data_IF_572177842888
#
_entry.id   IF_572177842888
#
_cell.length_a   1.000
_cell.length_b   1.000
_cell.length_c   1.000
_cell.angle_alpha   90.00
_cell.angle_beta   90.00
_cell.angle_gamma   90.00
#
_symmetry.space_group_name_H-M   'P 1'
#
loop_
_entity.id
_entity.type
_entity.pdbx_description
1 polymer ?
#
# COMPACT_ATOMS: atom_id res chain seq x y z
N UNK A 1 7.27 6.39 12.36
CA UNK A 1 7.12 5.07 11.50
C UNK A 1 7.87 5.28 10.18
N UNK A 2 8.13 4.54 9.92
CA UNK A 2 8.83 4.44 8.44
C UNK A 2 7.91 3.71 7.26
N UNK A 3 7.29 3.99 6.42
CA UNK A 3 6.52 3.45 5.39
C UNK A 3 6.35 3.46 4.03
N UNK A 4 6.76 2.38 3.93
CA UNK A 4 7.10 2.04 2.23
C UNK A 4 5.24 2.00 1.95
N UNK A 5 5.35 2.93 0.49
CA UNK A 5 4.28 2.69 -0.28
C UNK A 5 4.42 2.16 -1.65
N UNK A 6 4.23 0.47 -2.03
CA UNK A 6 4.26 0.32 -3.17
C UNK A 6 3.11 1.04 -4.90
N UNK A 7 3.92 2.11 -4.75
CA UNK A 7 2.68 2.34 -5.80
C UNK A 7 2.58 3.81 -5.52
N UNK A 8 2.09 4.54 -6.37
CA UNK A 8 2.26 5.78 -6.55
C UNK A 8 1.04 6.58 -7.12
N UNK A 9 -0.16 5.28 -7.18
CA UNK A 9 -1.53 5.78 -7.82
C UNK A 9 -2.30 6.26 -6.18
N UNK A 10 -3.70 6.60 -7.08
CA UNK A 10 -4.91 7.54 -6.16
C UNK A 10 -4.43 7.07 -4.87
N UNK A 11 -4.75 5.78 -4.55
CA UNK A 11 -5.09 5.52 -2.63
C UNK A 11 -3.67 5.40 -2.63
N UNK A 12 -2.51 5.18 -3.54
CA UNK A 12 -0.90 5.29 -2.29
C UNK A 12 -0.77 6.87 -2.47
N UNK A 13 -0.86 8.27 -3.15
CA UNK A 13 -1.15 9.24 -3.09
C UNK A 13 -1.87 9.58 -1.89
N UNK A 14 -3.21 9.27 -1.79
CA UNK A 14 -3.71 9.94 -0.72
C UNK A 14 -3.33 9.22 0.55
N UNK A 15 -2.86 7.60 1.22
CA UNK A 15 -2.36 7.01 1.89
C UNK A 15 -1.09 8.17 2.51
N UNK A 16 -0.12 8.34 1.71
CA UNK A 16 1.18 8.93 1.69
C UNK A 16 0.72 10.76 2.23
N UNK A 17 0.25 11.18 1.57
CA UNK A 17 -0.22 12.50 1.69
C UNK A 17 -0.76 12.54 3.26
N UNK A 18 -2.06 11.80 3.75
CA UNK A 18 -1.76 11.71 5.18
C UNK A 18 -0.92 11.31 6.26
N UNK A 19 -0.43 10.21 6.11
CA UNK A 19 0.57 9.81 6.50
C UNK A 19 1.98 10.89 6.84
N UNK A 20 2.34 11.43 6.02
CA UNK A 20 3.00 12.69 6.13
C UNK A 20 2.96 13.88 6.47
N UNK A 21 1.67 13.98 6.62
CA UNK A 21 1.11 15.19 7.17
C UNK A 21 0.40 14.70 8.37
N UNK A 22 0.94 13.57 9.18
CA UNK A 22 0.70 13.05 10.53
C UNK A 22 2.46 12.60 11.20
N UNK A 23 3.20 13.23 10.46
CA UNK A 23 4.62 13.02 10.76
C UNK A 23 5.44 11.74 10.35
N UNK A 24 4.60 11.16 9.87
CA UNK A 24 5.49 9.20 9.38
C UNK A 24 6.35 9.72 8.19
N UNK A 25 7.79 8.91 7.95
CA UNK A 25 8.18 9.16 6.94
C UNK A 25 8.17 7.86 6.20
N UNK A 26 7.80 8.58 5.06
CA UNK A 26 7.37 8.43 3.65
C UNK A 26 8.29 7.50 2.50
N UNK A 27 8.12 7.07 1.76
CA UNK A 27 8.79 5.90 0.55
C UNK A 27 7.87 5.35 -0.01
N UNK A 28 7.93 6.25 -1.50
CA UNK A 28 7.44 5.32 -2.44
C UNK A 28 8.12 4.90 -3.35
N UNK A 29 8.33 3.31 -3.12
CA UNK A 29 8.57 2.49 -4.64
C UNK A 29 7.51 1.75 -5.41
N UNK A 30 8.29 2.82 -6.76
CA UNK A 30 7.67 2.62 -7.68
C UNK A 30 8.61 1.87 -9.01
N UNK A 31 8.07 1.51 -10.13
CA UNK A 31 8.53 1.18 -11.30
C UNK A 31 9.17 1.71 -11.80
N UNK A 32 9.08 3.07 -12.40
CA UNK A 32 10.18 4.13 -12.89
C UNK A 32 9.92 5.58 -11.81
N UNK A 33 10.64 6.00 -10.62
CA UNK A 33 11.10 7.09 -10.42
C UNK A 33 11.04 8.28 -11.09
N UNK A 34 11.30 8.58 -12.45
CA UNK A 34 11.01 9.33 -13.48
C UNK A 34 9.60 9.54 -13.76
N UNK A 35 8.79 8.37 -13.51
CA UNK A 35 7.50 8.71 -14.25
C UNK A 35 6.69 10.00 -13.83
N UNK A 36 5.30 10.49 -14.35
CA UNK A 36 5.04 11.12 -14.10
C UNK A 36 4.05 11.08 -12.63
N UNK A 37 3.46 9.79 -12.45
CA UNK A 37 3.01 9.35 -11.09
C UNK A 37 4.31 9.40 -9.84
N UNK A 38 5.62 9.25 -10.02
CA UNK A 38 6.43 9.52 -8.96
C UNK A 38 6.80 10.68 -8.55
N UNK A 39 6.44 11.96 -9.59
CA UNK A 39 6.70 13.37 -9.61
C UNK A 39 5.49 14.00 -8.35
N UNK A 40 4.61 13.23 -8.88
CA UNK A 40 3.25 13.44 -7.84
C UNK A 40 3.64 13.40 -6.22
N UNK A 41 4.15 12.12 -5.75
CA UNK A 41 4.62 11.86 -4.56
C UNK A 41 6.04 12.32 -4.34
N UNK A 42 6.64 12.78 -4.90
CA UNK A 42 7.81 14.05 -5.23
C UNK A 42 7.47 15.58 -3.97
N UNK A 43 5.97 15.58 -4.94
CA UNK A 43 5.51 17.16 -4.52
C UNK A 43 5.16 17.01 -3.16
N UNK A 44 4.58 16.05 -2.46
CA UNK A 44 4.57 15.78 -1.01
C UNK A 44 5.32 15.78 -0.29
N UNK A 45 6.18 15.92 -0.39
CA UNK A 45 7.72 15.80 -0.07
C UNK A 45 8.23 14.36 0.56
N UNK A 46 7.50 13.44 -0.40
CA UNK A 46 8.09 12.10 0.19
C UNK A 46 9.44 11.46 -0.89
N UNK A 47 9.92 10.87 -0.71
CA UNK A 47 11.17 10.03 -0.86
C UNK A 47 10.14 8.77 -1.86
N UNK A 48 10.58 9.10 -3.33
CA UNK A 48 10.67 7.84 -4.35
C UNK A 48 12.40 7.31 -5.20
N UNK A 49 11.79 6.19 -4.89
CA UNK A 49 13.07 5.23 -5.46
C UNK A 49 12.17 4.12 -6.11
N UNK A 50 13.13 3.11 -6.67
CA UNK A 50 12.56 1.23 -6.98
C UNK A 50 11.92 0.84 -5.78
N UNK A 51 11.18 -0.40 -6.08
CA UNK A 51 10.75 -1.25 -5.28
C UNK A 51 11.55 -2.04 -4.26
N UNK A 52 12.67 -2.45 -5.16
CA UNK A 52 13.81 -3.20 -4.05
C UNK A 52 14.34 -1.76 -2.98
N UNK A 53 14.60 -1.02 -3.32
CA UNK A 53 14.96 0.23 -2.29
C UNK A 53 14.16 1.06 -1.62
N UNK A 54 13.25 1.05 -2.08
CA UNK A 54 11.64 1.61 -0.93
C UNK A 54 12.05 0.89 0.34
N UNK A 55 12.48 -0.65 0.54
CA UNK A 55 12.13 -1.96 1.27
C UNK A 55 13.27 -1.21 2.27
N UNK A 56 13.92 -0.65 2.00
CA UNK A 56 15.20 -0.18 3.16
C UNK A 56 14.15 0.57 4.25
N UNK A 57 15.16 -0.34 5.35
CA UNK A 57 14.08 0.34 6.90
C UNK A 57 12.22 0.13 7.16
N UNK A 58 11.57 -0.18 5.98
CA UNK A 58 10.27 -0.18 6.24
C UNK A 58 10.10 -1.07 7.23
N UNK A 59 9.34 -0.60 8.40
CA UNK A 59 8.14 -1.34 9.14
C UNK A 59 6.94 -1.65 8.70
N UNK A 60 6.27 -0.60 7.75
CA UNK A 60 5.13 -0.53 7.59
C UNK A 60 5.28 -0.91 5.76
N UNK A 61 4.34 -1.78 5.23
CA UNK A 61 4.36 -1.60 3.62
C UNK A 61 2.88 -1.54 3.25
N UNK A 62 2.47 -0.24 2.72
CA UNK A 62 1.45 -0.81 2.05
C UNK A 62 1.48 -0.72 0.48
N UNK A 63 0.86 -2.09 0.08
CA UNK A 63 0.39 -2.55 -1.26
C UNK A 63 -0.51 -2.19 -1.88
N UNK A 64 -0.26 -1.07 -2.34
CA UNK A 64 -1.15 0.10 -3.69
C UNK A 64 -0.96 -0.02 -4.83
N UNK A 65 -0.76 -1.57 -5.37
CA UNK A 65 -0.59 -1.37 -7.15
C UNK A 65 -1.67 -2.52 -7.49
N UNK A 66 -1.95 -2.25 -8.88
CA UNK A 66 -2.98 -3.09 -9.50
C UNK A 66 -2.55 -4.66 -8.94
N UNK A 67 -4.18 -5.48 -8.41
CA UNK A 67 -3.97 -6.82 -7.71
C UNK A 67 -3.02 -7.85 -8.99
N UNK A 68 -3.50 -7.52 -10.02
CA UNK A 68 -2.85 -8.57 -11.28
C UNK A 68 -1.42 -8.30 -11.56
N UNK A 69 -0.66 -7.10 -10.77
CA UNK A 69 0.86 -7.29 -10.99
C UNK A 69 1.57 -7.23 -9.32
N UNK A 70 0.89 -7.36 -8.54
CA UNK A 70 1.10 -7.48 -7.17
C UNK A 70 2.17 -9.28 -7.23
N UNK A 71 1.71 -9.86 -7.15
CA UNK A 71 2.49 -11.14 -7.67
C UNK A 71 3.75 -10.94 -8.21
N UNK A 72 4.09 -10.28 -9.36
CA UNK A 72 5.82 -9.82 -9.68
C UNK A 72 6.08 -9.34 -9.16
N UNK A 73 5.93 -8.39 -8.81
CA UNK A 73 6.06 -6.92 -7.71
C UNK A 73 6.90 -7.66 -6.13
N UNK A 74 5.76 -8.25 -5.19
CA UNK A 74 6.15 -8.77 -4.46
C UNK A 74 7.21 -9.74 -4.57
N UNK A 75 7.09 -10.52 -5.16
CA UNK A 75 8.07 -11.78 -5.58
C UNK A 75 9.38 -11.50 -6.11
N UNK A 76 9.54 -9.91 -6.34
CA UNK A 76 10.88 -9.60 -7.26
C UNK A 76 11.41 -8.71 -5.94
N UNK A 77 10.85 -8.46 -5.04
CA UNK A 77 11.58 -7.92 -3.70
C UNK A 77 12.11 -8.88 -2.95
N UNK A 78 13.93 -8.65 -2.79
CA UNK A 78 14.18 -9.33 -2.20
C UNK A 78 14.60 -8.96 -0.79
N UNK A 79 14.25 -9.44 0.25
CA UNK A 79 13.53 -8.62 1.30
C UNK A 79 13.08 -9.96 2.09
N UNK A 80 13.64 -9.49 3.68
CA UNK A 80 12.86 -10.17 4.65
C UNK A 80 11.38 -9.82 5.69
N UNK A 81 10.39 -10.07 4.88
CA UNK A 81 9.06 -9.92 4.88
C UNK A 81 8.61 -9.92 6.37
N UNK A 82 9.04 -11.09 7.00
CA UNK A 82 8.98 -10.92 8.70
C UNK A 82 9.03 -10.30 9.74
N UNK A 83 7.94 -9.86 10.55
CA UNK A 83 8.50 -8.54 11.25
C UNK A 83 7.90 -7.23 10.45
N UNK A 84 7.77 -7.21 9.33
CA UNK A 84 6.98 -5.74 8.65
C UNK A 84 5.31 -6.04 8.87
N UNK A 85 4.25 -5.23 8.89
CA UNK A 85 3.09 -5.04 8.79
C UNK A 85 2.67 -4.60 7.48
N UNK A 86 2.00 -5.22 6.83
CA UNK A 86 1.33 -5.13 5.14
C UNK A 86 0.23 -5.17 5.96
N UNK A 87 -0.14 -3.47 4.51
CA UNK A 87 -1.36 -3.21 4.65
C UNK A 87 -1.80 -3.58 2.66
N UNK A 88 -3.07 -4.49 2.67
CA UNK A 88 -3.53 -4.66 1.44
C UNK A 88 -4.41 -3.41 1.73
N UNK A 89 -3.95 -2.74 0.49
CA UNK A 89 -5.20 -2.22 -0.47
C UNK A 89 -5.45 -1.99 -1.93
N UNK A 90 -5.01 -3.21 -2.19
CA UNK A 90 -5.35 -4.28 -3.96
C UNK A 90 -6.92 -4.47 -3.80
N UNK A 91 -7.55 -4.79 -4.40
CA UNK A 91 -9.06 -4.82 -4.97
C UNK A 91 -8.81 -5.68 -6.44
N UNK A 92 -8.98 -7.17 -5.88
CA UNK A 92 -8.95 -7.77 -7.56
C UNK A 92 -10.22 -8.00 -8.68
N UNK A 93 -10.21 -6.66 -9.26
CA UNK A 93 -11.41 -6.23 -9.73
C UNK A 93 -11.40 -7.06 -10.93
N UNK A 94 -11.89 -7.79 -12.03
CA UNK A 94 -12.01 -8.99 -13.22
C UNK A 94 -10.86 -9.35 -13.29
N UNK A 95 -9.83 -9.90 -11.58
CA UNK A 95 -8.86 -10.39 -11.70
C UNK A 95 -9.28 -11.54 -10.69
N UNK A 96 -8.76 -13.01 -11.43
CA UNK A 96 -8.85 -13.96 -10.51
C UNK A 96 -7.90 -14.37 -8.95
N UNK A 97 -8.25 -14.44 -8.13
CA UNK A 97 -7.61 -14.78 -6.72
C UNK A 97 -7.34 -15.68 -6.50
N UNK A 98 -7.55 -17.01 -7.75
CA UNK A 98 -7.73 -18.51 -7.09
C UNK A 98 -5.71 -18.35 -7.38
N UNK A 99 -5.18 -19.80 -6.48
CA UNK A 99 -5.94 -20.28 -5.58
C UNK A 99 -6.41 -19.87 -4.31
N UNK A 100 -6.75 -18.76 -4.33
CA UNK A 100 -6.34 -18.00 -2.57
C UNK A 100 -8.15 -17.63 -2.49
N UNK A 101 -8.24 -17.37 -1.38
CA UNK A 101 -9.88 -17.27 -1.41
C UNK A 101 -10.46 -15.63 -0.83
N UNK A 102 -9.00 -15.00 -0.61
CA UNK A 102 -8.58 -13.19 -0.99
C UNK A 102 -7.28 -13.15 -1.03
N UNK A 103 -6.97 -11.24 -1.53
CA UNK A 103 -6.33 -11.09 -2.27
C UNK A 103 -5.06 -10.52 -1.08
N UNK A 104 -5.41 -10.76 0.21
CA UNK A 104 -4.89 -10.71 1.72
C UNK A 104 -3.67 -11.91 1.95
N UNK A 105 -5.03 -13.14 1.31
CA UNK A 105 -4.03 -14.43 1.16
C UNK A 105 -2.85 -14.63 0.52
N UNK A 106 -3.26 -14.25 -0.92
CA UNK A 106 -2.56 -14.52 -2.15
C UNK A 106 -1.09 -13.67 -1.51
N UNK A 107 -1.21 -12.22 -1.02
CA UNK A 107 -0.11 -11.51 -0.48
C UNK A 107 0.67 -12.13 0.16
N UNK A 108 0.01 -12.37 1.53
CA UNK A 108 0.63 -13.28 2.61
C UNK A 108 1.51 -14.56 1.75
N UNK A 109 0.65 -15.44 1.07
CA UNK A 109 1.70 -16.59 0.48
C UNK A 109 2.61 -16.00 -0.35
N UNK A 110 2.92 -14.96 -1.02
CA UNK A 110 3.82 -14.45 -2.06
C UNK A 110 4.88 -13.74 -0.77
N UNK A 111 4.35 -13.08 0.08
CA UNK A 111 5.80 -12.38 0.49
C UNK A 111 6.36 -13.38 2.04
N UNK A 112 5.21 -14.67 1.97
CA UNK A 112 5.43 -15.65 3.34
C UNK A 112 5.26 -14.90 4.41
N UNK A 113 4.64 -13.72 4.67
CA UNK A 113 4.05 -12.65 5.87
C UNK A 113 3.05 -13.51 6.24
N UNK A 114 2.55 -13.61 7.71
CA UNK A 114 1.06 -13.57 8.39
C UNK A 114 0.75 -12.12 8.73
N UNK A 115 1.76 -10.84 8.95
CA UNK A 115 1.34 -9.73 9.25
C UNK A 115 0.78 -8.92 8.45
N UNK A 116 -0.27 -9.50 7.60
CA UNK A 116 -1.10 -8.94 6.39
C UNK A 116 -2.45 -8.47 7.19
N UNK A 117 -2.98 -6.98 6.78
CA UNK A 117 -4.20 -6.51 7.21
C UNK A 117 -4.78 -6.00 5.98
N UNK A 118 -6.05 -6.26 5.59
CA UNK A 118 -6.78 -5.71 4.49
C UNK A 118 -7.57 -4.44 5.02
N UNK A 119 -7.14 -3.48 4.18
CA UNK A 119 -7.36 -1.99 4.40
C UNK A 119 -7.84 -1.33 3.43
N UNK A 120 -8.61 0.33 3.34
CA UNK A 120 -8.92 0.99 2.41
C UNK A 120 -10.26 0.40 0.66
N UNK A 121 -10.12 -0.32 0.65
CA UNK A 121 -11.02 -1.03 -0.33
C UNK A 121 -12.30 -1.01 0.04
N UNK A 122 -13.13 -0.92 1.13
CA UNK A 122 -14.94 -0.56 1.11
C UNK A 122 -14.83 0.70 0.96
N UNK A 123 -13.82 1.84 0.74
CA UNK A 123 -14.20 3.36 0.57
C UNK A 123 -13.36 3.75 -0.66
N UNK A 124 -14.17 4.84 -1.00
CA UNK A 124 -13.38 5.37 -2.28
C UNK A 124 -12.55 6.61 -2.02
N UNK A 125 -11.07 6.95 -2.55
CA UNK A 125 -10.15 7.53 -2.86
C UNK A 125 -10.44 8.76 -2.41
N UNK A 126 -11.82 9.40 -2.58
CA UNK A 126 -12.50 10.89 -2.26
C UNK A 126 -12.31 10.88 -1.00
N UNK A 127 -12.92 9.30 -0.21
CA UNK A 127 -13.08 9.56 1.48
C UNK A 127 -12.06 9.51 1.77
N UNK A 128 -11.03 8.87 1.72
CA UNK A 128 -9.63 8.79 2.14
C UNK A 128 -8.98 10.32 1.79
N UNK A 129 -9.00 11.17 1.05
CA UNK A 129 -8.81 12.75 1.23
C UNK A 129 -9.42 13.41 2.04
N UNK A 130 -11.02 13.55 1.99
CA UNK A 130 -11.52 13.88 3.14
C UNK A 130 -12.42 13.22 3.89
N UNK A 131 -12.42 12.72 5.05
CA UNK A 131 -13.10 11.50 5.35
C UNK A 131 -13.98 12.32 6.10
N UNK A 132 -15.15 13.01 5.81
CA UNK A 132 -16.00 13.99 6.74
C UNK A 132 -16.79 13.58 5.61
N UNK A 133 -18.28 13.38 6.25
CA UNK A 133 -19.27 13.65 5.02
C UNK A 133 -20.78 14.33 6.28
N UNK A 134 -20.92 15.80 5.67
CA UNK A 134 -22.59 16.27 6.48
C UNK A 134 -21.42 16.60 8.03
N UNK A 135 -20.17 16.77 8.48
CA UNK A 135 -19.65 16.27 10.12
C UNK A 135 -19.66 15.38 10.19
N UNK A 136 -19.73 14.03 10.30
CA UNK A 136 -19.58 13.31 10.40
C UNK A 136 -18.06 12.21 9.89
N UNK A 137 -17.30 11.47 10.90
CA UNK A 137 -16.53 10.64 10.09
C UNK A 137 -16.63 9.34 9.43
N UNK A 138 -16.26 9.46 8.23
CA UNK A 138 -16.23 8.24 7.23
C UNK A 138 -15.57 6.95 8.16
N UNK A 139 -16.45 6.13 8.31
CA UNK A 139 -15.82 4.51 8.93
C UNK A 139 -15.42 3.82 7.84
N UNK A 140 -14.14 3.28 7.86
CA UNK A 140 -13.39 2.16 6.73
C UNK A 140 -13.42 0.89 8.05
N UNK A 141 -13.31 0.01 6.94
CA UNK A 141 -13.22 -1.58 7.90
C UNK A 141 -12.01 -1.72 7.51
N UNK A 142 -11.56 -2.70 8.52
CA UNK A 142 -9.84 -3.58 8.11
C UNK A 142 -10.12 -4.89 8.70
N UNK A 143 -9.44 -5.73 8.36
CA UNK A 143 -8.99 -7.01 8.47
C UNK A 143 -8.28 -7.88 8.37
N UNK A 144 -7.51 -8.91 9.08
CA UNK A 144 -6.23 -9.20 9.48
C UNK A 144 -6.50 -10.22 10.71
N UNK A 145 -5.66 -11.09 10.59
CA UNK A 145 -5.80 -12.14 11.79
C UNK A 145 -5.43 -11.67 13.25
N UNK A 146 -4.30 -10.78 13.25
CA UNK A 146 -3.97 -9.94 14.12
C UNK A 146 -4.29 -8.70 14.36
N UNK A 147 -5.47 -8.46 14.71
CA UNK A 147 -6.28 -6.81 14.07
C UNK A 147 -6.62 -6.22 16.13
#
# INVERSE_FOLDING_TARGET
MRITILGAGNIGLAAGTKWKAKGHDITFGVRDPQSQKAWNAINIGAKVTTFQESMTDAEVVLVAIPFGVADEVLKSIDVEWDGKIIIDATNPISVSTEPFESAAEAISAWTGSADVVKAFNTTGVGNMTNPEYNGKAIETFICGDEV
#
